data_IF_178665438894
#
_entry.id   IF_178665438894
#
_cell.length_a   1.000
_cell.length_b   1.000
_cell.length_c   1.000
_cell.angle_alpha   90.00
_cell.angle_beta   90.00
_cell.angle_gamma   90.00
#
_symmetry.space_group_name_H-M   'P 1'
#
loop_
_entity.id
_entity.type
_entity.pdbx_description
1 polymer ?
#
# COMPACT_ATOMS: atom_id res chain seq x y z
N UNK A 1 -0.50 -0.96 41.68
CA UNK A 1 -1.79 -1.13 41.77
C UNK A 1 -2.85 0.02 41.24
N UNK A 2 -2.74 1.45 41.54
CA UNK A 2 -3.03 2.25 40.35
C UNK A 2 -2.84 2.51 39.12
N UNK A 3 -1.82 2.00 38.18
CA UNK A 3 -1.59 1.79 37.23
C UNK A 3 -2.52 0.48 36.48
N UNK A 4 -2.52 -0.45 37.37
CA UNK A 4 -3.19 -1.73 36.69
C UNK A 4 -4.45 -1.30 36.36
N UNK A 5 -5.26 -0.53 37.25
CA UNK A 5 -6.35 -0.30 36.90
C UNK A 5 -6.94 0.45 35.85
N UNK A 6 -6.10 1.09 35.47
CA UNK A 6 -6.31 1.77 34.21
C UNK A 6 -6.04 0.80 32.85
N UNK A 7 -4.99 0.33 32.95
CA UNK A 7 -5.21 -1.06 31.84
C UNK A 7 -6.36 -1.59 32.06
N UNK A 8 -6.95 -2.24 33.04
CA UNK A 8 -8.17 -3.13 33.42
C UNK A 8 -9.57 -1.78 32.60
N UNK A 9 -9.36 -0.91 32.91
CA UNK A 9 -10.49 0.37 32.21
C UNK A 9 -10.80 0.17 30.56
N UNK A 10 -9.02 0.51 30.54
CA UNK A 10 -9.11 0.14 28.68
C UNK A 10 -9.71 -0.84 28.32
N UNK A 11 -9.03 -2.31 28.58
CA UNK A 11 -9.69 -3.33 28.10
C UNK A 11 -10.99 -3.53 28.26
N UNK A 12 -11.38 -3.32 29.62
CA UNK A 12 -12.47 -3.13 29.79
C UNK A 12 -13.68 -2.22 28.37
N UNK A 13 -13.41 -1.05 28.40
CA UNK A 13 -13.79 -0.72 27.28
C UNK A 13 -13.94 -0.87 26.18
N UNK A 14 -12.95 -1.27 25.77
CA UNK A 14 -12.42 -2.00 24.19
C UNK A 14 -13.10 -2.86 23.93
N UNK A 15 -13.48 -3.92 25.05
CA UNK A 15 -14.27 -4.88 24.84
C UNK A 15 -15.58 -4.55 24.57
N UNK A 16 -16.40 -3.39 25.12
CA UNK A 16 -18.06 -2.55 25.27
C UNK A 16 -17.68 -1.95 23.49
N UNK A 17 -16.78 -1.57 23.20
CA UNK A 17 -16.46 -0.89 21.68
C UNK A 17 -16.93 0.71 21.90
N UNK A 18 -16.68 1.25 23.37
CA UNK A 18 -16.49 2.10 23.83
C UNK A 18 -15.09 2.91 23.42
N UNK A 19 -15.04 3.32 22.38
CA UNK A 19 -12.95 3.69 21.87
C UNK A 19 -12.87 5.09 22.64
N UNK A 20 -13.80 5.90 23.11
CA UNK A 20 -13.46 7.31 23.79
C UNK A 20 -13.20 6.99 25.20
N UNK A 21 -13.55 6.13 25.51
CA UNK A 21 -13.03 5.85 27.23
C UNK A 21 -11.65 4.92 27.02
N UNK A 22 -11.60 3.78 26.14
CA UNK A 22 -10.58 2.76 25.82
C UNK A 22 -9.31 4.09 25.69
N UNK A 23 -9.62 4.68 24.68
CA UNK A 23 -8.77 5.70 24.73
C UNK A 23 -8.37 6.57 26.10
N UNK A 24 -9.07 7.30 26.74
CA UNK A 24 -9.07 8.11 28.14
C UNK A 24 -8.07 7.09 28.61
N UNK A 25 -8.48 5.86 28.81
CA UNK A 25 -7.86 5.09 30.45
C UNK A 25 -5.94 4.44 29.53
N UNK A 26 -6.51 4.37 28.41
CA UNK A 26 -4.71 3.19 27.78
C UNK A 26 -4.05 4.82 27.91
N UNK A 27 -4.30 5.95 27.41
CA UNK A 27 -3.42 7.11 26.93
C UNK A 27 -3.11 7.86 28.57
N UNK A 28 -3.97 7.52 29.79
CA UNK A 28 -3.32 7.74 30.77
C UNK A 28 -2.28 7.06 31.75
N UNK A 29 -2.62 6.05 31.35
CA UNK A 29 -1.41 4.99 31.21
C UNK A 29 -0.17 5.13 30.94
N UNK A 30 -0.04 5.47 30.05
CA UNK A 30 0.80 5.51 29.30
C UNK A 30 1.24 7.09 29.51
N UNK A 31 0.57 7.75 30.17
CA UNK A 31 0.81 9.64 30.55
C UNK A 31 1.69 9.14 31.96
N UNK A 32 1.07 8.23 32.31
CA UNK A 32 1.83 8.06 34.34
C UNK A 32 3.37 7.39 34.07
N UNK A 33 3.75 7.25 32.77
CA UNK A 33 4.93 6.97 32.83
C UNK A 33 6.16 8.59 32.96
N UNK A 34 5.74 9.45 32.85
CA UNK A 34 6.55 10.65 33.06
C UNK A 34 6.14 11.85 34.01
N UNK A 35 5.01 10.99 34.70
CA UNK A 35 4.67 11.61 35.61
C UNK A 35 5.81 11.59 37.13
N UNK A 36 5.78 12.72 37.45
CA UNK A 36 7.02 12.99 38.96
C UNK A 36 7.05 12.15 39.71
N UNK A 37 5.76 11.58 40.23
CA UNK A 37 5.19 10.53 41.57
C UNK A 37 6.03 9.00 41.19
N UNK A 38 6.32 9.16 39.99
CA UNK A 38 6.89 7.51 39.37
C UNK A 38 7.99 7.40 38.80
N UNK A 39 8.83 8.64 39.12
CA UNK A 39 10.47 9.24 38.47
C UNK A 39 11.06 8.51 38.95
N UNK A 40 11.17 7.49 40.33
CA UNK A 40 11.55 6.60 40.83
C UNK A 40 11.67 5.20 40.31
N UNK A 41 10.43 4.76 39.81
CA UNK A 41 10.28 3.43 38.60
C UNK A 41 10.68 3.60 37.73
N UNK A 42 11.88 2.32 37.50
CA UNK A 42 12.36 2.01 36.31
C UNK A 42 11.43 1.31 35.06
N UNK A 43 11.19 2.53 34.40
CA UNK A 43 9.95 2.46 33.31
C UNK A 43 10.72 1.01 32.05
N UNK A 44 11.79 0.97 31.80
CA UNK A 44 12.19 -0.18 31.28
C UNK A 44 11.58 -1.23 31.71
N UNK A 45 11.17 -1.34 33.04
CA UNK A 45 10.17 -2.92 33.66
C UNK A 45 8.97 -2.99 33.15
N UNK A 46 8.66 -2.04 32.87
CA UNK A 46 7.13 -1.97 32.59
C UNK A 46 6.90 -2.67 31.40
N UNK A 47 6.56 -4.12 31.79
CA UNK A 47 5.58 -5.35 30.66
C UNK A 47 5.20 -4.41 29.65
N UNK A 48 4.14 -3.96 30.06
CA UNK A 48 2.82 -3.85 29.55
C UNK A 48 2.99 -2.16 28.50
N UNK A 49 3.99 -1.51 29.10
CA UNK A 49 3.80 0.10 28.40
C UNK A 49 3.75 0.29 26.89
N UNK A 50 4.96 -0.54 26.86
CA UNK A 50 5.55 -0.49 24.88
C UNK A 50 3.37 -0.94 24.42
N UNK A 51 3.14 -2.19 24.82
CA UNK A 51 1.91 -2.42 24.03
C UNK A 51 0.89 -1.40 24.12
N UNK A 52 0.27 -1.21 25.48
CA UNK A 52 -0.57 -0.10 26.09
C UNK A 52 -0.42 1.13 25.45
N UNK A 53 0.87 1.50 24.92
CA UNK A 53 1.29 2.60 24.10
C UNK A 53 1.09 2.39 22.71
N UNK A 54 1.04 1.47 22.22
CA UNK A 54 0.20 0.77 20.89
C UNK A 54 -0.83 1.21 20.89
N UNK A 55 -1.85 0.44 21.21
CA UNK A 55 -3.58 1.29 20.94
C UNK A 55 -3.61 2.28 21.65
N UNK A 56 -3.05 3.30 23.12
CA UNK A 56 -2.92 4.72 22.66
C UNK A 56 -2.63 5.50 21.61
N UNK A 57 -1.50 4.91 20.91
CA UNK A 57 -0.97 5.45 20.17
C UNK A 57 -2.10 5.44 18.19
N UNK A 58 -3.13 4.14 18.64
CA UNK A 58 -3.62 4.04 17.25
C UNK A 58 -4.90 4.81 17.83
N UNK A 59 -5.70 5.09 19.32
CA UNK A 59 -6.52 5.84 18.81
C UNK A 59 -6.38 7.20 18.81
N UNK A 60 -5.22 7.47 19.19
CA UNK A 60 -4.77 9.08 19.33
C UNK A 60 -4.64 9.54 17.85
N UNK A 61 -3.93 8.46 16.60
CA UNK A 61 -3.78 8.51 15.25
C UNK A 61 -5.25 8.85 14.82
N UNK A 62 -6.58 7.96 15.34
CA UNK A 62 -7.78 7.53 15.09
C UNK A 62 -8.68 9.31 15.17
N UNK A 63 -7.91 9.57 16.05
CA UNK A 63 -8.64 11.39 16.54
C UNK A 63 -7.91 12.16 16.32
N UNK A 64 -6.72 11.75 15.50
CA UNK A 64 -6.19 12.81 14.69
C UNK A 64 -5.55 13.96 15.81
N UNK A 65 -5.37 13.45 16.99
CA UNK A 65 -4.30 13.35 17.89
C UNK A 65 -3.07 13.84 18.21
N UNK A 66 -2.57 14.09 17.28
CA UNK A 66 -1.41 14.25 16.55
C UNK A 66 0.41 14.33 17.56
N UNK A 67 0.16 15.29 18.36
CA UNK A 67 0.82 15.61 19.62
C UNK A 67 0.89 14.37 20.56
N UNK A 68 -0.06 12.99 20.67
CA UNK A 68 -0.43 12.41 21.34
C UNK A 68 -0.02 11.29 20.91
N UNK A 69 -0.07 11.20 19.62
CA UNK A 69 0.28 10.01 18.78
C UNK A 69 2.09 10.13 18.56
N UNK A 70 2.44 11.08 18.18
CA UNK A 70 4.13 11.11 17.99
C UNK A 70 4.47 10.73 19.62
N UNK A 71 3.66 11.23 21.13
CA UNK A 71 4.58 10.62 22.04
C UNK A 71 4.45 9.35 22.49
N UNK A 72 3.43 8.71 22.22
CA UNK A 72 2.85 7.39 22.42
C UNK A 72 3.71 6.44 21.37
N UNK A 73 3.76 6.78 20.24
CA UNK A 73 4.49 5.50 19.27
C UNK A 73 6.13 5.65 19.91
N UNK A 74 6.93 6.56 20.61
CA UNK A 74 8.30 6.38 20.47
C UNK A 74 8.30 5.48 22.12
N UNK A 75 7.12 4.88 22.65
CA UNK A 75 6.80 3.26 23.49
C UNK A 75 6.46 2.18 22.72
N UNK A 76 5.05 2.86 21.85
CA UNK A 76 5.30 1.54 21.10
C UNK A 76 6.03 0.81 20.11
N UNK A 77 6.74 1.53 19.13
CA UNK A 77 8.05 0.76 19.13
C UNK A 77 9.03 0.09 19.14
N UNK A 78 9.09 -0.07 20.86
CA UNK A 78 9.71 -0.80 21.83
C UNK A 78 9.48 -2.36 21.83
N UNK A 79 7.65 -2.43 21.68
CA UNK A 79 6.70 -3.61 21.61
C UNK A 79 7.59 -5.02 21.07
N UNK A 80 8.18 -5.89 21.87
CA UNK A 80 8.75 -6.95 21.48
C UNK A 80 7.47 -7.85 20.30
N UNK A 81 6.02 -7.75 20.46
CA UNK A 81 5.19 -8.36 19.51
C UNK A 81 4.55 -7.23 18.27
N UNK A 82 4.94 -6.07 18.95
CA UNK A 82 3.63 -5.09 17.89
C UNK A 82 4.84 -3.88 17.28
N UNK A 83 6.17 -4.23 17.13
CA UNK A 83 6.87 -3.06 16.77
C UNK A 83 7.30 -2.63 15.39
N UNK A 84 6.80 -3.91 14.76
CA UNK A 84 6.30 -3.45 13.32
C UNK A 84 5.05 -2.95 12.73
N UNK A 85 4.07 -2.79 13.82
CA UNK A 85 2.74 -2.22 13.33
C UNK A 85 2.87 -0.77 14.04
N UNK A 86 3.93 -0.76 14.85
CA UNK A 86 3.80 0.65 15.50
C UNK A 86 4.80 1.87 14.50
N UNK A 87 5.63 0.89 14.08
CA UNK A 87 6.86 1.85 12.96
C UNK A 87 6.03 1.86 11.84
N UNK A 88 5.33 1.34 11.30
CA UNK A 88 3.81 1.70 10.13
C UNK A 88 2.68 2.72 10.89
N UNK A 89 2.76 2.78 11.98
CA UNK A 89 1.98 3.66 12.87
C UNK A 89 2.87 5.25 13.15
N UNK A 90 4.28 4.92 13.15
CA UNK A 90 4.78 6.12 13.21
C UNK A 90 4.78 6.64 11.80
N UNK A 91 5.05 5.81 10.94
CA UNK A 91 5.35 6.10 9.57
C UNK A 91 3.61 7.21 9.04
N UNK A 92 2.65 6.64 9.13
CA UNK A 92 1.11 7.23 8.83
C UNK A 92 1.34 8.61 9.86
N UNK A 93 1.36 8.58 11.02
CA UNK A 93 1.48 9.83 12.25
C UNK A 93 2.28 11.03 11.14
N UNK A 94 3.62 11.03 11.03
CA UNK A 94 4.19 11.45 10.24
C UNK A 94 3.96 12.19 8.44
N UNK A 95 2.92 10.83 7.81
CA UNK A 95 2.39 11.62 6.44
C UNK A 95 1.27 12.21 7.13
N UNK A 96 0.50 11.93 7.54
CA UNK A 96 -1.05 12.60 7.71
C UNK A 96 -0.98 14.21 8.45
N UNK A 97 0.51 14.40 8.79
CA UNK A 97 1.20 15.99 8.80
C UNK A 97 1.46 16.53 7.90
N UNK A 98 1.62 15.78 6.85
CA UNK A 98 2.15 17.05 5.68
C UNK A 98 1.36 17.96 4.90
N UNK A 99 1.54 18.75 5.26
CA UNK A 99 0.79 20.05 4.47
C UNK A 99 1.80 20.72 3.35
N UNK A 100 2.65 21.10 3.39
CA UNK A 100 3.65 21.55 2.76
C UNK A 100 4.24 20.71 1.82
N UNK A 101 4.88 21.76 0.58
CA UNK A 101 6.38 20.81 -0.23
C UNK A 101 7.45 20.57 0.92
N UNK A 102 8.10 21.33 2.13
CA UNK A 102 8.84 21.10 2.77
C UNK A 102 8.85 20.45 3.95
N UNK A 103 7.69 19.88 4.39
CA UNK A 103 6.90 18.55 5.09
C UNK A 103 7.38 17.42 4.04
N UNK A 104 7.04 17.74 3.42
CA UNK A 104 7.22 16.35 2.36
C UNK A 104 8.72 15.85 1.90
N UNK A 105 9.53 16.91 1.91
CA UNK A 105 10.89 16.87 1.68
C UNK A 105 11.54 16.14 2.68
N UNK A 106 10.89 17.07 4.15
CA UNK A 106 11.73 16.74 5.25
C UNK A 106 11.55 15.20 5.85
N UNK A 107 10.04 14.77 5.38
CA UNK A 107 9.47 12.88 6.20
C UNK A 107 10.46 12.52 4.84
N UNK A 108 10.92 12.70 2.82
CA UNK A 108 11.26 12.01 3.02
C UNK A 108 13.31 11.83 3.25
N UNK A 109 13.62 12.86 4.24
CA UNK A 109 14.67 12.82 4.78
C UNK A 109 14.98 11.28 5.43
N UNK A 110 13.79 11.53 6.42
CA UNK A 110 13.14 10.54 7.74
C UNK A 110 13.72 9.10 7.29
N UNK A 111 12.77 9.20 6.27
CA UNK A 111 12.18 7.79 5.40
C UNK A 111 13.79 7.15 4.61
N UNK A 112 14.12 8.18 4.89
CA UNK A 112 16.18 7.95 3.79
C UNK A 112 16.93 7.29 5.15
N UNK A 113 16.91 8.10 6.43
CA UNK A 113 17.46 7.29 7.85
C UNK A 113 16.98 6.20 7.65
N UNK A 114 15.77 6.17 8.10
CA UNK A 114 14.70 4.73 8.36
C UNK A 114 15.58 3.40 7.03
N UNK A 115 15.82 3.49 6.29
CA UNK A 115 15.42 3.13 4.91
C UNK A 115 16.87 2.50 5.42
N UNK A 116 18.38 3.26 5.50
CA UNK A 116 19.47 3.59 5.81
C UNK A 116 19.74 2.39 6.97
N UNK A 117 18.68 2.48 7.89
CA UNK A 117 18.72 1.46 9.52
C UNK A 117 18.35 0.24 8.93
N UNK A 118 16.94 -0.22 8.34
CA UNK A 118 16.43 -1.33 7.71
C UNK A 118 16.54 -1.29 6.12
N UNK A 119 17.54 -1.66 5.73
CA UNK A 119 17.27 -1.82 4.00
C UNK A 119 16.59 -2.93 3.64
N UNK A 120 16.36 -3.74 4.07
CA UNK A 120 15.16 -4.52 3.81
C UNK A 120 13.64 -4.30 3.80
N UNK A 121 13.25 -3.20 4.49
CA UNK A 121 11.82 -2.54 4.96
C UNK A 121 11.24 -1.91 3.89
N UNK A 122 10.39 -3.01 2.69
CA UNK A 122 9.74 -2.41 2.01
C UNK A 122 8.82 -1.59 2.28
N UNK A 123 8.18 -1.38 2.95
CA UNK A 123 7.22 -0.23 3.23
C UNK A 123 8.09 1.09 3.59
N UNK A 124 9.15 1.07 4.19
CA UNK A 124 9.23 2.13 4.01
C UNK A 124 10.50 2.33 2.57
N UNK A 125 10.86 1.72 1.87
CA UNK A 125 11.23 1.77 0.42
C UNK A 125 10.72 2.37 -0.03
N UNK A 126 9.40 1.31 -0.10
CA UNK A 126 8.21 2.27 -1.29
C UNK A 126 7.41 3.50 -0.49
N UNK A 127 7.31 3.91 0.70
CA UNK A 127 7.04 5.27 0.65
C UNK A 127 7.80 6.32 0.42
N UNK A 128 9.66 6.09 0.76
CA UNK A 128 10.53 7.01 0.51
C UNK A 128 10.27 7.09 -1.46
N UNK A 129 10.13 5.68 -2.63
CA UNK A 129 10.02 6.32 -3.17
C UNK A 129 9.03 7.09 -4.04
N UNK A 130 7.67 6.67 -3.49
CA UNK A 130 6.61 7.40 -3.87
C UNK A 130 6.42 8.42 -3.28
N UNK A 131 6.99 9.32 -2.07
CA UNK A 131 7.37 10.58 -1.62
C UNK A 131 8.53 11.70 -2.64
N UNK A 132 9.14 10.54 -2.60
CA UNK A 132 10.31 11.34 -3.66
C UNK A 132 9.71 11.45 -5.55
N UNK A 133 9.19 10.52 -5.46
CA UNK A 133 8.18 11.15 -7.13
C UNK A 133 7.12 12.12 -6.99
N UNK A 134 5.78 12.52 -5.60
CA UNK A 134 5.54 13.25 -5.50
C UNK A 134 5.81 14.53 -5.00
N UNK A 135 7.24 14.74 -4.80
CA UNK A 135 7.73 16.05 -4.59
C UNK A 135 8.42 16.19 -5.82
N UNK A 136 8.22 15.91 -6.97
CA UNK A 136 8.79 16.32 -8.29
C UNK A 136 10.89 15.59 -8.41
N UNK A 137 11.05 15.02 -7.58
CA UNK A 137 12.22 14.29 -7.52
C UNK A 137 12.44 12.37 -8.22
N UNK A 138 11.68 12.68 -9.25
CA UNK A 138 11.75 11.30 -9.64
C UNK A 138 13.37 10.61 -10.59
N UNK A 139 13.97 11.60 -10.41
CA UNK A 139 15.70 10.71 -10.77
C UNK A 139 15.88 10.32 -9.54
N UNK A 140 15.69 10.69 -8.66
CA UNK A 140 16.32 10.30 -7.15
C UNK A 140 15.81 8.83 -7.07
N UNK A 141 14.00 9.39 -7.17
CA UNK A 141 13.30 7.93 -6.84
C UNK A 141 14.03 6.51 -7.72
N UNK A 142 14.22 7.00 -9.06
CA UNK A 142 14.62 5.87 -10.11
C UNK A 142 16.01 5.80 -9.99
N UNK A 143 16.94 6.30 -9.53
CA UNK A 143 18.24 5.91 -8.89
C UNK A 143 18.20 4.78 -7.46
N UNK A 144 17.14 5.06 -6.68
CA UNK A 144 17.12 3.93 -5.42
C UNK A 144 16.58 3.07 -5.91
N UNK A 145 15.58 2.88 -6.62
CA UNK A 145 14.92 1.56 -7.35
C UNK A 145 16.37 0.51 -7.97
N UNK A 146 17.03 1.73 -9.32
CA UNK A 146 17.54 1.08 -9.78
C UNK A 146 18.84 -0.04 -8.68
N UNK A 147 19.44 0.92 -7.78
CA UNK A 147 20.32 0.84 -6.67
C UNK A 147 20.10 -0.62 -5.84
N UNK A 148 18.73 -0.45 -5.44
CA UNK A 148 18.00 -1.97 -4.80
C UNK A 148 18.22 -3.27 -5.72
N UNK A 149 17.40 -2.81 -7.17
CA UNK A 149 17.77 -3.88 -7.69
C UNK A 149 19.25 -4.38 -8.57
N UNK A 150 20.23 -3.37 -8.24
CA UNK A 150 21.52 -3.93 -8.60
C UNK A 150 22.31 -4.46 -7.58
N UNK A 151 21.42 -4.45 -6.52
CA UNK A 151 22.10 -5.37 -5.08
C UNK A 151 20.91 -6.48 -5.05
N UNK A 152 20.13 -6.54 -5.12
CA UNK A 152 18.84 -7.32 -4.89
C UNK A 152 18.69 -7.71 -6.40
N UNK A 153 18.16 -8.42 -7.32
CA UNK A 153 17.09 -8.26 -8.16
C UNK A 153 16.09 -8.85 -8.61
N UNK A 154 16.13 -9.64 -7.26
CA UNK A 154 14.46 -9.95 -6.87
C UNK A 154 14.04 -9.65 -5.37
N UNK A 155 14.08 -8.23 -5.06
CA UNK A 155 13.43 -7.00 -4.31
C UNK A 155 12.41 -6.87 -4.86
N UNK A 156 11.08 -7.63 -3.75
CA UNK A 156 9.71 -7.24 -4.29
C UNK A 156 9.47 -5.75 -4.61
N UNK A 157 9.96 -4.25 -3.74
CA UNK A 157 9.65 -3.28 -3.58
C UNK A 157 10.08 -2.60 -4.75
N UNK A 158 11.18 -2.59 -4.93
CA UNK A 158 11.57 -2.29 -6.22
C UNK A 158 11.45 -2.34 -7.52
N UNK A 159 11.15 -3.80 -7.95
CA UNK A 159 10.70 -4.35 -8.67
C UNK A 159 9.27 -3.74 -9.20
N UNK A 160 8.12 -3.74 -7.96
CA UNK A 160 7.02 -3.18 -8.23
C UNK A 160 7.11 -1.55 -8.49
N UNK A 161 7.84 -0.68 -7.67
CA UNK A 161 8.06 0.53 -8.00
C UNK A 161 8.48 0.85 -9.41
N UNK A 162 9.66 -0.16 -9.83
CA UNK A 162 10.16 -0.60 -11.56
C UNK A 162 8.76 -0.35 -12.58
N UNK A 163 8.14 -1.57 -12.22
CA UNK A 163 6.99 -1.45 -12.93
C UNK A 163 5.48 -0.22 -13.00
N UNK A 164 5.74 0.34 -11.62
CA UNK A 164 4.84 1.46 -11.54
C UNK A 164 5.23 2.90 -12.39
N UNK A 165 6.47 2.78 -12.46
CA UNK A 165 7.51 4.37 -12.71
C UNK A 165 7.55 4.13 -14.46
N UNK A 166 7.75 2.33 -14.95
CA UNK A 166 7.59 2.35 -16.58
C UNK A 166 6.29 2.40 -16.90
N UNK A 167 5.28 1.70 -16.04
CA UNK A 167 3.78 2.26 -16.82
C UNK A 167 3.15 3.51 -16.79
N UNK A 168 4.13 4.79 -15.39
CA UNK A 168 3.94 6.00 -15.93
C UNK A 168 4.33 6.66 -16.98
N UNK A 169 5.91 6.06 -17.73
CA UNK A 169 5.83 6.63 -18.70
C UNK A 169 5.63 5.89 -20.06
N UNK A 170 4.36 4.90 -20.47
CA UNK A 170 4.06 4.39 -20.95
C UNK A 170 4.55 3.06 -21.33
N UNK A 171 5.81 3.00 -20.80
CA UNK A 171 6.72 1.92 -21.27
C UNK A 171 5.74 0.37 -20.95
N UNK A 172 5.14 0.43 -20.96
CA UNK A 172 4.00 -0.70 -20.72
C UNK A 172 4.60 -2.39 -20.79
N UNK A 173 5.17 -2.72 -21.87
CA UNK A 173 6.07 -4.06 -22.07
C UNK A 173 7.20 -4.07 -20.85
N UNK A 174 7.92 -3.31 -20.32
CA UNK A 174 9.36 -3.26 -19.66
C UNK A 174 8.51 -3.30 -18.06
N UNK A 175 7.60 -2.28 -17.86
CA UNK A 175 6.33 -2.66 -16.58
C UNK A 175 5.78 -3.58 -16.93
N UNK A 176 5.46 -4.10 -17.79
CA UNK A 176 4.62 -6.20 -17.27
C UNK A 176 5.77 -6.91 -16.83
N UNK A 177 6.97 -6.64 -17.36
CA UNK A 177 8.41 -7.02 -17.18
C UNK A 177 9.15 -7.12 -16.18
N UNK A 178 8.71 -5.73 -15.00
CA UNK A 178 9.06 -5.79 -13.42
C UNK A 178 8.44 -6.55 -13.23
N UNK A 179 6.88 -6.38 -12.78
CA UNK A 179 5.66 -6.64 -12.50
C UNK A 179 5.82 -8.55 -12.62
N UNK A 180 6.31 -8.82 -13.53
CA UNK A 180 5.60 -10.75 -13.79
C UNK A 180 7.05 -10.96 -12.85
N UNK A 181 8.43 -10.44 -12.55
CA UNK A 181 9.35 -10.77 -11.74
C UNK A 181 9.04 -10.78 -10.59
N UNK A 182 8.43 -9.83 -10.01
CA UNK A 182 7.63 -9.27 -8.37
C UNK A 182 6.51 -10.53 -8.11
N UNK A 183 5.51 -10.51 -9.22
CA UNK A 183 4.66 -11.76 -8.89
C UNK A 183 4.96 -12.80 -7.37
N UNK A 184 6.24 -13.81 -8.60
CA UNK A 184 6.40 -14.93 -7.34
C UNK A 184 6.80 -14.63 -6.06
N UNK A 185 7.43 -13.49 -5.81
CA UNK A 185 7.87 -12.68 -4.44
C UNK A 185 6.56 -12.08 -3.64
N UNK A 186 5.67 -12.09 -4.23
CA UNK A 186 4.04 -11.76 -3.41
C UNK A 186 3.84 -12.48 -2.31
N UNK A 187 3.72 -11.83 -1.03
CA UNK A 187 3.62 -12.81 0.21
C UNK A 187 2.40 -12.78 0.56
N UNK A 188 1.29 -12.25 0.09
CA UNK A 188 -0.31 -12.39 0.50
C UNK A 188 -1.20 -12.84 -0.91
N UNK A 189 -2.47 -12.75 -0.72
CA UNK A 189 -3.20 -13.01 -2.04
C UNK A 189 -3.96 -11.18 -2.27
N UNK A 190 -3.54 -10.31 -1.53
CA UNK A 190 -4.10 -8.87 -1.67
C UNK A 190 -2.17 -8.17 -2.17
N UNK A 191 -1.31 -8.79 -2.38
CA UNK A 191 -0.32 -8.02 -3.07
C UNK A 191 -0.44 -8.96 -4.70
N UNK A 192 -0.58 -10.39 -4.74
CA UNK A 192 -1.18 -11.31 -5.67
C UNK A 192 -2.03 -10.39 -6.35
N UNK A 193 -3.07 -10.32 -5.70
CA UNK A 193 -4.62 -9.25 -6.64
C UNK A 193 -3.96 -7.83 -7.46
N UNK A 194 -3.06 -7.30 -6.45
CA UNK A 194 -2.87 -5.63 -6.90
C UNK A 194 -1.73 -6.05 -8.04
N UNK A 195 -0.49 -7.53 -8.41
CA UNK A 195 0.48 -7.27 -8.99
C UNK A 195 -0.43 -7.90 -10.57
N UNK A 196 -1.16 -8.80 -10.47
CA UNK A 196 -1.56 -9.15 -11.55
C UNK A 196 -2.68 -8.42 -12.10
N UNK A 197 -4.08 -7.15 -11.14
CA UNK A 197 -4.05 -6.49 -12.05
C UNK A 197 -3.05 -5.61 -12.96
N UNK A 198 -1.87 -5.00 -11.89
CA UNK A 198 -1.47 -4.02 -13.00
C UNK A 198 -0.78 -4.56 -13.62
N UNK A 199 -0.18 -6.07 -13.92
CA UNK A 199 0.52 -6.98 -15.69
C UNK A 199 -0.96 -6.42 -16.13
N UNK A 200 -2.17 -6.80 -15.92
CA UNK A 200 -3.08 -6.97 -17.36
C UNK A 200 -3.69 -5.60 -17.58
N UNK A 201 -3.28 -4.79 -16.64
CA UNK A 201 -3.36 -3.03 -17.09
C UNK A 201 -2.45 -2.92 -18.20
N UNK A 202 -1.38 -3.46 -17.56
CA UNK A 202 -0.09 -2.63 -18.80
C UNK A 202 -0.22 -3.60 -20.05
N UNK A 203 -0.68 -4.56 -20.22
CA UNK A 203 -0.86 -5.38 -21.68
C UNK A 203 -2.39 -4.77 -21.94
N UNK A 204 -3.54 -4.01 -21.48
CA UNK A 204 -4.80 -3.72 -21.84
C UNK A 204 -3.97 -2.12 -22.45
N UNK A 205 -3.63 -1.48 -21.83
CA UNK A 205 -3.36 0.25 -21.96
C UNK A 205 -2.11 -0.12 -23.39
N UNK A 206 -1.29 -0.84 -23.40
CA UNK A 206 -0.88 -1.22 -24.40
C UNK A 206 -1.27 -1.31 -25.99
N UNK A 207 -1.97 -2.13 -25.50
CA UNK A 207 -2.92 -3.00 -26.89
C UNK A 207 -3.67 -1.42 -27.00
N UNK A 208 -4.52 -1.32 -26.54
CA UNK A 208 -5.73 0.14 -26.43
C UNK A 208 -4.48 1.33 -27.35
N UNK A 209 -3.56 1.88 -26.88
CA UNK A 209 -2.48 2.96 -27.64
C UNK A 209 -2.11 2.67 -29.06
N UNK A 210 -1.58 1.21 -29.05
CA UNK A 210 -1.97 0.42 -30.11
C UNK A 210 -2.64 0.37 -31.38
N UNK A 211 -3.86 0.48 -30.82
CA UNK A 211 -5.35 0.03 -31.54
C UNK A 211 -5.21 1.59 -32.27
N UNK A 212 -5.27 2.67 -31.10
CA UNK A 212 -5.16 3.85 -31.28
C UNK A 212 -4.68 4.55 -32.46
N UNK A 213 -3.60 4.13 -32.79
CA UNK A 213 -2.95 4.33 -33.99
C UNK A 213 -2.83 3.90 -35.26
N UNK A 214 -3.79 3.09 -35.41
CA UNK A 214 -4.01 2.35 -36.94
C UNK A 214 -4.87 3.07 -37.28
N UNK A 215 -4.77 3.42 -38.59
CA UNK A 215 -5.77 3.97 -39.30
C UNK A 215 -6.26 2.75 -40.35
N UNK A 216 -7.54 3.25 -40.47
CA UNK A 216 -9.05 2.01 -41.15
C UNK A 216 -9.37 0.67 -40.41
N UNK A 217 -9.77 -0.08 -40.64
CA UNK A 217 -10.10 -1.19 -39.91
C UNK A 217 -9.62 -2.18 -39.69
N UNK A 218 -9.72 -2.64 -38.52
CA UNK A 218 -8.79 -3.82 -37.61
C UNK A 218 -9.46 -5.40 -38.08
N UNK A 219 -9.06 -5.64 -38.96
CA UNK A 219 -8.76 -6.79 -39.19
C UNK A 219 -8.15 -7.80 -39.24
N UNK A 220 -8.48 -9.36 -40.12
CA UNK A 220 -7.39 -10.10 -40.48
C UNK A 220 -6.17 -10.54 -38.91
N UNK A 221 -4.57 -10.62 -40.13
CA UNK A 221 -3.97 -10.89 -38.63
C UNK A 221 -3.27 -9.43 -38.18
N UNK A 222 -4.29 -8.33 -38.44
CA UNK A 222 -3.50 -7.21 -37.33
C UNK A 222 -4.33 -6.92 -36.32
N UNK A 223 -5.71 -7.41 -36.53
CA UNK A 223 -6.76 -8.13 -34.74
C UNK A 223 -6.16 -9.16 -34.53
N UNK A 224 -5.59 -10.49 -35.15
CA UNK A 224 -5.07 -11.35 -34.55
C UNK A 224 -3.76 -11.15 -33.42
N UNK A 225 -3.09 -10.34 -34.03
CA UNK A 225 -1.79 -9.71 -33.07
C UNK A 225 -2.04 -8.55 -31.83
N UNK A 226 -3.52 -8.50 -31.82
CA UNK A 226 -4.34 -7.62 -30.53
C UNK A 226 -5.04 -8.50 -29.79
N UNK A 227 -5.84 -9.05 -30.61
CA UNK A 227 -6.44 -10.42 -29.96
C UNK A 227 -5.26 -11.13 -28.81
N UNK A 228 -4.26 -11.67 -29.46
CA UNK A 228 -2.72 -12.02 -28.29
C UNK A 228 -2.55 -11.15 -27.15
N UNK A 229 -2.42 -10.31 -27.95
CA UNK A 229 -2.30 -8.92 -26.27
C UNK A 229 -3.14 -8.60 -25.23
N UNK A 230 -4.56 -8.75 -25.97
CA UNK A 230 -5.93 -8.84 -24.58
C UNK A 230 -5.79 -9.87 -24.07
N UNK A 231 -5.86 -11.19 -24.75
CA UNK A 231 -5.91 -12.09 -24.43
C UNK A 231 -4.94 -12.51 -23.25
N UNK A 232 -3.81 -12.04 -23.08
CA UNK A 232 -2.83 -12.09 -22.21
C UNK A 232 -2.92 -10.82 -21.01
N UNK A 233 -3.47 -9.61 -21.56
CA UNK A 233 -4.36 -8.96 -20.32
C UNK A 233 -5.64 -9.80 -19.64
N UNK A 234 -6.05 -10.53 -20.48
CA UNK A 234 -7.54 -11.19 -20.05
C UNK A 234 -6.67 -12.21 -18.76
N UNK A 235 -5.94 -13.18 -19.24
CA UNK A 235 -5.23 -13.83 -18.39
C UNK A 235 -5.19 -13.45 -17.24
N UNK A 236 -4.21 -11.90 -16.42
CA UNK A 236 -3.91 -12.25 -15.42
C UNK A 236 -4.70 -11.41 -14.99
N UNK A 237 -5.57 -10.72 -15.23
CA UNK A 237 -7.03 -9.61 -14.73
C UNK A 237 -7.68 -10.89 -14.30
N UNK A 238 -7.81 -12.14 -14.99
CA UNK A 238 -8.93 -13.06 -14.51
C UNK A 238 -8.20 -13.34 -12.77
N UNK A 239 -7.33 -14.09 -12.82
CA UNK A 239 -6.45 -14.52 -12.05
C UNK A 239 -6.39 -13.47 -10.81
N UNK A 240 -6.81 -11.82 -10.74
CA UNK A 240 -6.66 -10.59 -9.77
C UNK A 240 -8.25 -10.80 -9.67
N UNK A 241 -9.46 -10.78 -10.23
CA UNK A 241 -10.82 -11.02 -10.27
C UNK A 241 -10.93 -12.44 -9.14
N UNK A 242 -10.12 -13.33 -9.78
CA UNK A 242 -10.60 -14.58 -8.83
C UNK A 242 -10.09 -14.86 -7.60
N UNK A 243 -8.95 -14.06 -7.30
CA UNK A 243 -8.19 -14.01 -5.97
C UNK A 243 -9.04 -13.23 -4.86
N UNK A 244 -9.74 -11.62 -5.53
CA UNK A 244 -10.34 -10.67 -5.30
C UNK A 244 -11.81 -11.29 -4.79
N UNK A 245 -12.05 -12.33 -3.58
CA UNK A 245 -13.68 -12.98 -3.88
C UNK A 245 -14.42 -11.96 -3.24
N UNK A 246 -14.18 -10.84 -1.89
CA UNK A 246 -14.43 -9.95 -1.29
C UNK A 246 -15.32 -9.23 -2.54
N UNK A 247 -14.35 -8.97 -3.33
CA UNK A 247 -14.63 -7.84 -4.57
C UNK A 247 -14.09 -6.46 -3.68
N UNK A 248 -13.07 -6.66 -2.90
CA UNK A 248 -12.41 -5.29 -2.18
C UNK A 248 -11.95 -4.28 -3.30
N UNK A 249 -10.93 -5.04 -4.22
CA UNK A 249 -10.08 -4.53 -5.05
C UNK A 249 -10.90 -4.32 -6.81
N UNK A 250 -12.07 -4.27 -6.89
CA UNK A 250 -12.83 -4.63 -8.21
C UNK A 250 -12.43 -3.65 -9.10
N UNK A 251 -12.03 -1.77 -8.50
CA UNK A 251 -11.90 -1.03 -9.35
C UNK A 251 -10.50 -1.70 -9.75
N UNK A 252 -9.35 -2.74 -9.82
CA UNK A 252 -8.06 -2.32 -10.11
C UNK A 252 -8.13 -3.44 -11.74
N UNK A 253 -9.14 -4.56 -11.83
CA UNK A 253 -9.32 -5.14 -12.39
C UNK A 253 -10.35 -5.18 -13.85
N UNK A 254 -11.71 -5.00 -12.84
CA UNK A 254 -13.15 -4.95 -13.88
C UNK A 254 -12.99 -4.01 -14.97
N UNK A 255 -12.78 -2.97 -14.85
CA UNK A 255 -12.64 -2.17 -16.02
C UNK A 255 -11.63 -2.31 -17.14
N UNK A 256 -10.45 -2.53 -17.33
CA UNK A 256 -9.72 -3.02 -17.99
C UNK A 256 -10.18 -4.62 -18.80
N UNK A 257 -10.83 -5.25 -17.80
CA UNK A 257 -11.47 -6.73 -18.02
C UNK A 257 -12.17 -6.87 -19.08
N UNK A 258 -13.38 -5.87 -18.63
CA UNK A 258 -14.27 -5.59 -19.57
C UNK A 258 -13.69 -4.77 -21.32
N UNK A 259 -12.98 -3.98 -21.33
CA UNK A 259 -12.35 -3.62 -22.46
C UNK A 259 -11.48 -4.48 -23.46
N UNK A 260 -11.18 -5.26 -22.29
CA UNK A 260 -10.59 -6.43 -23.86
C UNK A 260 -11.14 -7.80 -23.88
N UNK A 261 -12.66 -7.77 -23.08
CA UNK A 261 -13.84 -8.31 -23.68
C UNK A 261 -14.39 -7.68 -25.21
N UNK A 262 -14.58 -6.62 -24.66
CA UNK A 262 -15.26 -6.14 -25.83
C UNK A 262 -14.25 -5.98 -27.11
N UNK A 263 -13.01 -6.02 -27.07
CA UNK A 263 -12.04 -5.72 -28.07
C UNK A 263 -12.35 -6.99 -28.97
N UNK A 264 -11.59 -8.28 -27.82
CA UNK A 264 -12.02 -9.60 -28.77
C UNK A 264 -13.01 -10.29 -28.99
N UNK A 265 -14.33 -10.38 -28.00
CA UNK A 265 -15.58 -10.92 -28.44
C UNK A 265 -16.30 -9.77 -28.59
N UNK A 266 -16.23 -8.69 -28.72
CA UNK A 266 -17.39 -7.81 -28.53
C UNK A 266 -18.20 -7.05 -27.46
N UNK A 267 -19.22 -6.60 -28.34
CA UNK A 267 -19.95 -5.85 -26.86
C UNK A 267 -21.15 -6.99 -26.36
N UNK A 268 -21.44 -7.48 -27.24
CA UNK A 268 -23.04 -8.75 -27.05
C UNK A 268 -22.47 -10.04 -26.54
N UNK A 269 -21.17 -10.18 -26.39
CA UNK A 269 -20.54 -11.33 -25.78
C UNK A 269 -20.93 -11.52 -24.26
N UNK A 270 -21.58 -12.86 -23.67
CA UNK A 270 -21.98 -13.02 -22.48
C UNK A 270 -20.09 -12.53 -21.45
N UNK A 271 -19.26 -12.57 -21.66
CA UNK A 271 -18.18 -12.70 -20.69
C UNK A 271 -18.08 -10.67 -20.64
N UNK A 272 -18.57 -10.25 -21.88
CA UNK A 272 -17.91 -8.83 -22.27
C UNK A 272 -19.36 -8.22 -20.85
N UNK A 273 -20.76 -8.69 -21.23
CA UNK A 273 -21.99 -8.13 -20.86
C UNK A 273 -21.59 -8.33 -18.89
N UNK A 274 -21.30 -9.69 -18.64
CA UNK A 274 -20.80 -9.81 -17.31
C UNK A 274 -19.62 -8.71 -16.74
N UNK A 275 -18.38 -8.49 -17.49
CA UNK A 275 -17.37 -7.89 -17.57
C UNK A 275 -17.88 -6.25 -17.18
N UNK A 276 -18.84 -5.48 -17.60
CA UNK A 276 -19.64 -4.88 -18.04
C UNK A 276 -20.11 -4.33 -16.62
N UNK A 277 -20.32 -5.25 -16.19
CA UNK A 277 -21.42 -5.12 -14.88
C UNK A 277 -20.89 -5.14 -13.85
N UNK A 278 -19.41 -6.24 -13.77
CA UNK A 278 -18.59 -5.99 -12.64
C UNK A 278 -17.71 -4.15 -12.32
N UNK A 279 -17.69 -3.79 -14.01
CA UNK A 279 -17.18 -2.58 -14.08
C UNK A 279 -18.10 -1.01 -13.67
N UNK A 280 -19.45 -1.26 -13.38
CA UNK A 280 -20.57 -0.89 -13.10
C UNK A 280 -20.68 0.14 -14.17
N UNK A 281 -20.69 -0.55 -15.39
CA UNK A 281 -21.22 -0.10 -16.70
C UNK A 281 -22.24 -0.69 -16.79
N UNK A 282 -23.26 0.16 -17.11
CA UNK A 282 -24.93 -0.11 -17.23
C UNK A 282 -25.03 -0.27 -18.84
N UNK A 283 -25.50 -1.20 -19.52
CA UNK A 283 -25.84 -1.07 -20.85
C UNK A 283 -27.34 -0.03 -21.11
N UNK A 284 -27.01 0.70 -22.06
CA UNK A 284 -28.23 1.42 -22.60
C UNK A 284 -29.05 0.57 -23.15
#
# INVERSE_FOLDING_TARGET
MMRGLLINGGVFFQNANDDANAYKYLAEYVETAEWPMFAKFDISKDENLSDIAYYATYYAYQNQDWAKAERYVKYAIKSPERSKDAQQLELAILGAQLKTHEDSVGYANKLEQKLAEDPENVSVFTLLVTTLSNIGQQAKADQIVEAALSKNPNNYGALVMKGQFESQKKNYEAAADALVKALPLAADDAQRIAINASIGQCYFYHAQEAVARVKGVIAGPTKEQFDKVYNKAIEYLLVAKNLDVNHESKRLWAYPLYGCYYFVKGEKAPETEAAAADAGISGE
#
